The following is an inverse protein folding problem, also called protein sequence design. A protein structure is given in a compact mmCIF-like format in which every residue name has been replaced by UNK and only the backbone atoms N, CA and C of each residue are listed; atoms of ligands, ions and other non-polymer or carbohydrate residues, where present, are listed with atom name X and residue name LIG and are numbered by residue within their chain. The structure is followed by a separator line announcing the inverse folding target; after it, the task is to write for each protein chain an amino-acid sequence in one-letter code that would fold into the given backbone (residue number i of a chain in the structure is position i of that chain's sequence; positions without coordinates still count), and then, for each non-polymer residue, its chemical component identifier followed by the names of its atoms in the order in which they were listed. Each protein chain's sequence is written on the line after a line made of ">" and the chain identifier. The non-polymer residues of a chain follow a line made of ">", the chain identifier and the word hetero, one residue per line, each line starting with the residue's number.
data_IF_356174937434
#
_entry.id   IF_356174937434
#
_cell.length_a   1.000
_cell.length_b   1.000
_cell.length_c   1.000
_cell.angle_alpha   90.00
_cell.angle_beta   90.00
_cell.angle_gamma   90.00
#
_symmetry.space_group_name_H-M   'P 1'
#
loop_
_entity.id
_entity.type
_entity.pdbx_description
1 polymer ?
#
# COMPACT_ATOMS: atom_id res chain seq x y z
N UNK A 1 39.11 -18.08 2.77
CA UNK A 1 38.10 -17.36 3.05
C UNK A 1 37.74 -16.93 1.84
N UNK A 2 36.18 -16.97 1.42
CA UNK A 2 35.59 -16.44 0.13
C UNK A 2 35.70 -14.41 0.70
N UNK A 3 36.03 -14.02 0.55
CA UNK A 3 35.62 -12.60 0.42
C UNK A 3 34.29 -11.88 -0.40
N UNK A 4 33.50 -11.94 0.19
CA UNK A 4 31.98 -10.75 0.36
C UNK A 4 32.47 -9.85 -0.19
N UNK A 5 31.61 -9.01 -1.35
CA UNK A 5 31.39 -7.86 -1.66
C UNK A 5 30.74 -7.65 -0.75
N UNK A 6 30.90 -6.14 -0.71
CA UNK A 6 29.69 -5.22 0.04
C UNK A 6 28.91 -5.05 -0.02
N UNK A 7 28.14 -5.86 -1.36
CA UNK A 7 26.85 -5.99 -1.52
C UNK A 7 25.89 -7.01 -0.84
N UNK A 8 26.93 -8.13 -0.82
CA UNK A 8 26.95 -9.87 -0.42
C UNK A 8 26.84 -9.42 1.11
N UNK A 9 27.93 -8.97 1.85
CA UNK A 9 27.75 -8.14 3.28
C UNK A 9 26.75 -7.31 3.40
N UNK A 10 26.44 -6.44 3.10
CA UNK A 10 24.43 -6.10 3.40
C UNK A 10 23.43 -7.66 3.24
N UNK A 11 23.57 -7.86 2.52
CA UNK A 11 22.64 -8.85 2.42
C UNK A 11 22.61 -10.22 3.37
N UNK A 12 23.98 -10.87 3.43
CA UNK A 12 24.13 -11.33 4.52
C UNK A 12 23.70 -10.82 6.08
N UNK A 13 23.57 -9.66 6.40
CA UNK A 13 23.58 -9.04 7.71
C UNK A 13 22.07 -9.05 7.43
N UNK A 14 21.21 -8.76 6.50
CA UNK A 14 20.01 -8.81 6.16
C UNK A 14 19.05 -9.78 6.03
N UNK A 15 19.36 -11.46 5.48
CA UNK A 15 18.78 -12.17 5.45
C UNK A 15 19.51 -13.62 6.39
N UNK A 16 20.47 -13.21 6.51
CA UNK A 16 21.34 -14.78 6.79
C UNK A 16 22.07 -15.03 5.57
N UNK A 17 21.81 -14.84 4.08
CA UNK A 17 22.77 -15.28 3.14
C UNK A 17 23.22 -14.20 2.45
N UNK A 18 24.84 -14.49 1.55
CA UNK A 18 25.02 -13.53 0.83
C UNK A 18 24.63 -13.46 -0.64
N UNK A 19 23.65 -14.25 -1.41
CA UNK A 19 23.04 -14.43 -2.56
C UNK A 19 21.88 -14.22 -2.11
N UNK A 20 20.96 -14.08 -0.98
CA UNK A 20 19.53 -14.51 -0.76
C UNK A 20 18.78 -12.55 -1.15
N UNK A 21 18.21 -12.23 -2.01
CA UNK A 21 17.16 -11.26 -1.81
C UNK A 21 16.59 -10.86 -0.74
N UNK A 22 17.00 -9.68 0.13
CA UNK A 22 16.10 -9.37 1.56
C UNK A 22 14.66 -9.18 0.90
N UNK A 23 13.98 -9.54 1.58
CA UNK A 23 12.30 -9.27 1.20
C UNK A 23 12.34 -8.23 2.84
N UNK A 24 12.16 -7.10 1.64
CA UNK A 24 11.63 -6.64 2.30
C UNK A 24 10.22 -6.47 2.32
N UNK A 25 9.53 -6.29 3.63
CA UNK A 25 7.81 -6.11 3.81
C UNK A 25 7.86 -4.70 2.68
N UNK A 26 6.96 -5.24 1.61
CA UNK A 26 6.68 -3.78 0.70
C UNK A 26 5.28 -3.25 1.29
N UNK A 27 4.33 -4.07 2.59
CA UNK A 27 3.24 -3.86 3.30
C UNK A 27 3.43 -3.80 4.47
N UNK A 28 3.89 -2.90 5.03
CA UNK A 28 3.59 -2.52 7.00
C UNK A 28 1.65 -2.46 7.16
N UNK A 29 1.45 -2.17 8.10
CA UNK A 29 -0.07 -2.58 8.57
C UNK A 29 -0.98 -1.06 8.00
N UNK A 30 -0.35 -0.12 7.12
CA UNK A 30 -0.63 1.56 7.16
C UNK A 30 -0.32 2.04 5.51
N UNK A 31 -0.71 0.73 4.78
CA UNK A 31 0.00 1.74 3.31
C UNK A 31 -0.28 2.91 3.13
N UNK A 32 0.40 3.81 3.22
CA UNK A 32 -0.49 5.30 2.19
C UNK A 32 0.03 5.33 0.60
N UNK A 33 -0.90 5.45 -0.34
CA UNK A 33 -0.59 5.80 -1.61
C UNK A 33 -1.31 6.64 -2.05
N UNK A 34 -0.75 6.93 -3.21
CA UNK A 34 -2.15 7.72 -4.25
C UNK A 34 -3.16 6.99 -4.91
N UNK A 35 -4.20 6.71 -5.02
CA UNK A 35 -5.66 6.21 -5.65
C UNK A 35 -5.62 6.50 -6.72
N UNK A 36 -4.90 5.87 -8.02
CA UNK A 36 -5.27 6.43 -9.42
C UNK A 36 -5.71 5.29 -10.06
N UNK A 37 -6.23 5.97 -11.50
CA UNK A 37 -7.34 5.03 -12.91
C UNK A 37 -7.31 6.12 -13.27
N UNK A 38 -7.40 6.44 -14.82
CA UNK A 38 -7.82 6.64 -15.73
C UNK A 38 -8.29 8.13 -15.73
N UNK A 39 -8.88 8.95 -16.44
CA UNK A 39 -9.10 9.89 -16.08
C UNK A 39 -10.14 10.48 -15.08
N UNK A 40 -10.24 9.99 -14.08
CA UNK A 40 -10.95 9.99 -12.90
C UNK A 40 -9.76 10.74 -11.60
N UNK A 41 -10.61 11.54 -10.95
CA UNK A 41 -9.52 11.92 -9.58
C UNK A 41 -8.55 11.40 -8.97
N UNK A 42 -7.68 11.51 -9.08
CA UNK A 42 -6.54 11.02 -7.54
C UNK A 42 -6.79 11.31 -5.99
N UNK A 43 -6.91 10.41 -5.33
CA UNK A 43 -6.90 10.63 -4.26
C UNK A 43 -6.19 9.77 -2.96
N UNK A 44 -5.44 10.51 -1.88
CA UNK A 44 -3.83 10.11 -1.32
C UNK A 44 -4.57 9.63 -0.29
N UNK A 45 -4.58 7.94 0.33
CA UNK A 45 -5.22 6.89 0.98
C UNK A 45 -4.49 6.71 1.36
N UNK A 46 -4.80 5.63 2.82
CA UNK A 46 -4.12 4.63 3.52
C UNK A 46 -5.02 3.64 3.42
N UNK A 47 -4.42 2.75 3.49
CA UNK A 47 -4.65 1.00 3.46
C UNK A 47 -5.09 0.65 4.93
N UNK A 48 -6.26 0.11 5.38
CA UNK A 48 -5.90 -0.74 6.67
C UNK A 48 -6.63 -1.86 6.60
N UNK A 49 -6.07 -3.39 6.97
CA UNK A 49 -6.38 -4.33 6.82
C UNK A 49 -7.30 -4.36 8.35
N UNK A 50 -8.79 -4.98 7.93
CA UNK A 50 -9.93 -5.29 8.78
C UNK A 50 -10.58 -6.47 8.32
N UNK A 51 -10.07 -7.25 8.89
CA UNK A 51 -10.37 -9.18 9.25
C UNK A 51 -10.20 -9.32 7.31
N UNK A 52 -11.56 -9.67 6.49
CA UNK A 52 -11.01 -9.72 5.37
C UNK A 52 -11.80 -8.59 3.92
N UNK A 53 -11.77 -7.31 4.95
CA UNK A 53 -11.83 -6.05 4.08
C UNK A 53 -10.62 -5.27 4.80
N UNK A 54 -10.27 -4.35 3.23
CA UNK A 54 -9.10 -3.41 3.52
C UNK A 54 -10.53 -2.01 3.12
N UNK A 55 -9.91 -1.51 4.35
CA UNK A 55 -10.37 -0.16 4.63
C UNK A 55 -9.71 0.91 4.04
N UNK A 56 -10.40 1.80 3.73
CA UNK A 56 -9.40 2.98 3.03
C UNK A 56 -9.94 4.30 4.04
N UNK A 57 -8.66 5.01 4.26
CA UNK A 57 -9.15 5.97 4.90
C UNK A 57 -8.23 7.19 4.20
N UNK A 58 -8.26 8.72 5.06
CA UNK A 58 -7.58 9.51 4.77
C UNK A 58 -6.38 9.58 5.56
N UNK A 59 -5.08 10.23 5.42
CA UNK A 59 -4.06 9.42 5.80
C UNK A 59 -3.67 10.77 6.42
N UNK A 60 -4.73 11.79 6.87
CA UNK A 60 -4.21 13.14 7.24
C UNK A 60 -5.49 13.64 8.61
N UNK A 61 -6.18 12.84 8.51
CA UNK A 61 -7.46 12.65 9.44
C UNK A 61 -8.24 11.78 10.21
N UNK A 62 -7.91 10.17 9.27
CA UNK A 62 -8.16 9.05 9.78
C UNK A 62 -9.30 8.49 9.17
N UNK A 63 -10.27 10.09 8.63
CA UNK A 63 -11.72 9.70 8.00
C UNK A 63 -11.59 8.65 6.64
N UNK A 64 -12.92 7.33 7.36
CA UNK A 64 -12.99 6.38 6.50
C UNK A 64 -13.71 7.23 4.93
N UNK A 65 -13.03 6.86 4.02
CA UNK A 65 -13.25 6.71 2.39
C UNK A 65 -13.96 5.76 2.33
N UNK A 66 -13.81 4.89 2.43
CA UNK A 66 -14.66 3.79 1.85
C UNK A 66 -14.08 1.73 2.56
N UNK A 67 -14.61 1.11 1.43
CA UNK A 67 -13.91 0.07 2.32
C UNK A 67 -13.90 -1.13 0.71
N UNK A 68 -13.05 -1.81 0.49
CA UNK A 68 -12.80 -2.99 -0.34
C UNK A 68 -13.01 -3.97 0.14
N UNK A 69 -13.53 -5.14 -0.69
CA UNK A 69 -13.43 -6.71 -0.55
C UNK A 69 -12.63 -7.23 -1.77
N UNK A 70 -11.07 -7.19 -1.06
CA UNK A 70 -10.01 -7.85 -1.72
C UNK A 70 -10.62 -9.25 -2.56
N UNK A 71 -11.26 -9.87 -1.70
CA UNK A 71 -11.20 -11.76 -2.78
C UNK A 71 -12.76 -11.33 -3.44
N UNK A 72 -13.26 -10.00 -3.71
CA UNK A 72 -14.49 -10.08 -5.40
C UNK A 72 -13.71 -9.74 -6.07
N UNK A 73 -13.96 -10.39 -7.32
CA UNK A 73 -13.67 -10.33 -8.42
C UNK A 73 -13.48 -9.13 -9.17
N UNK A 74 -14.97 -7.86 -8.42
CA UNK A 74 -14.84 -6.55 -9.03
C UNK A 74 -15.02 -5.28 -8.04
N UNK A 75 -13.89 -5.55 -7.68
CA UNK A 75 -13.40 -4.47 -6.89
C UNK A 75 -13.36 -2.10 -7.61
N UNK A 76 -13.16 -2.69 -8.70
CA UNK A 76 -12.86 -1.33 -9.53
C UNK A 76 -14.32 -0.27 -9.69
N UNK A 77 -15.31 -0.38 -9.05
CA UNK A 77 -16.41 0.40 -8.89
C UNK A 77 -16.34 0.94 -7.41
N UNK A 78 -16.38 0.22 -6.41
CA UNK A 78 -15.54 0.72 -5.37
C UNK A 78 -14.83 1.56 -5.44
N UNK A 79 -13.52 1.47 -5.82
CA UNK A 79 -12.23 2.00 -6.07
C UNK A 79 -12.66 3.65 -6.79
N UNK A 80 -13.75 3.62 -7.59
CA UNK A 80 -14.15 4.55 -8.20
C UNK A 80 -14.33 5.49 -7.08
N UNK A 81 -15.52 4.90 -6.39
CA UNK A 81 -16.14 5.52 -5.29
C UNK A 81 -15.24 6.44 -4.80
N UNK A 82 -14.12 5.70 -3.69
CA UNK A 82 -13.35 6.03 -2.87
C UNK A 82 -12.64 7.21 -3.31
N UNK A 83 -12.45 7.36 -4.69
CA UNK A 83 -11.72 8.26 -5.22
C UNK A 83 -12.23 9.50 -5.19
N UNK A 84 -13.54 9.36 -5.89
CA UNK A 84 -14.25 10.54 -5.76
C UNK A 84 -14.68 11.09 -4.43
N UNK A 85 -15.05 10.69 -3.14
CA UNK A 85 -14.75 10.63 -1.70
C UNK A 85 -13.78 11.06 -1.58
N UNK A 86 -12.90 10.70 -1.94
CA UNK A 86 -11.41 11.28 -1.35
C UNK A 86 -10.79 12.24 -1.85
N UNK A 87 -10.64 12.99 -3.08
CA UNK A 87 -10.83 13.86 -3.67
C UNK A 87 -11.34 15.06 -3.20
N UNK A 88 -12.95 15.08 -3.38
CA UNK A 88 -13.65 15.83 -2.79
C UNK A 88 -13.86 16.31 -1.20
N UNK A 89 -12.95 15.06 -0.51
CA UNK A 89 -12.84 15.16 0.65
C UNK A 89 -11.16 15.83 1.19
N UNK A 90 -9.74 16.13 0.35
CA UNK A 90 -9.04 16.48 0.26
C UNK A 90 -8.96 18.01 -0.15
N UNK A 91 -10.05 18.72 -1.14
CA UNK A 91 -10.46 19.68 -1.76
C UNK A 91 -10.47 20.57 -0.33
N UNK A 92 -11.62 20.49 0.67
CA UNK A 92 -11.92 21.09 1.67
C UNK A 92 -10.86 20.75 3.08
#
# INVERSE_FOLDING_TARGET
>A
MIDLTAEQKVRYKLTGHPHQEPHFQHEGSDVIRWLTGGPAPTAFVQFQHEGDLTVVSCPHCGKKLGQLNMNRRNVSREIAEIRRIGTEHQQH
#
